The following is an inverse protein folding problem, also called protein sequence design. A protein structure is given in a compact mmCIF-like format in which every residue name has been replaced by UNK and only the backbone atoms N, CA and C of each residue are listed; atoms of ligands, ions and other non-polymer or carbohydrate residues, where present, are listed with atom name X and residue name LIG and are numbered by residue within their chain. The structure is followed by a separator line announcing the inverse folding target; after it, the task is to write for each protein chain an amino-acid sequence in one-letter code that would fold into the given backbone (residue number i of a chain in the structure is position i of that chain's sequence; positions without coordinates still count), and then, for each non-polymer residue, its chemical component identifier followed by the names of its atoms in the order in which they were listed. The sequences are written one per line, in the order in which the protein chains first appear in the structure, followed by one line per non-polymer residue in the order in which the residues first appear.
data_IF_879663182088
#
_entry.id   IF_879663182088
#
_cell.length_a   1.000
_cell.length_b   1.000
_cell.length_c   1.000
_cell.angle_alpha   90.00
_cell.angle_beta   90.00
_cell.angle_gamma   90.00
#
_symmetry.space_group_name_H-M   'P 1'
#
loop_
_entity.id
_entity.type
_entity.pdbx_description
1 polymer ?
#
# COMPACT_ATOMS: atom_id res chain seq x y z
N UNK A 1 -16.70 -11.48 5.17
CA UNK A 1 -15.63 -10.35 6.00
C UNK A 1 -15.75 -9.27 5.10
N UNK A 2 -15.27 -8.09 6.11
CA UNK A 2 -14.79 -6.99 5.48
C UNK A 2 -13.39 -6.70 4.57
N UNK A 3 -12.62 -7.54 5.42
CA UNK A 3 -11.09 -8.66 5.00
C UNK A 3 -11.42 -9.18 3.66
N UNK A 4 -12.41 -10.15 3.41
CA UNK A 4 -12.29 -10.99 2.67
C UNK A 4 -12.40 -9.94 1.06
N UNK A 5 -13.54 -9.20 1.55
CA UNK A 5 -13.91 -8.21 0.10
C UNK A 5 -12.74 -7.02 -0.32
N UNK A 6 -11.69 -6.77 0.55
CA UNK A 6 -10.82 -5.91 0.55
C UNK A 6 -9.59 -6.54 -0.21
N UNK A 7 -9.50 -7.96 0.49
CA UNK A 7 -8.37 -8.38 -0.43
C UNK A 7 -8.83 -9.24 -2.06
N UNK A 8 -10.31 -9.42 -2.11
CA UNK A 8 -10.79 -9.43 -3.47
C UNK A 8 -11.02 -8.38 -3.89
N UNK A 9 -11.16 -7.27 -3.69
CA UNK A 9 -10.86 -5.78 -4.28
C UNK A 9 -9.33 -5.38 -4.79
N UNK A 10 -8.74 -6.31 -4.46
CA UNK A 10 -7.25 -5.71 -4.77
C UNK A 10 -6.73 -6.29 -5.94
N UNK A 11 -6.77 -6.05 -6.85
CA UNK A 11 -6.60 -6.55 -8.27
C UNK A 11 -5.08 -6.36 -8.39
N UNK A 12 -4.57 -5.91 -8.18
CA UNK A 12 -2.94 -5.86 -8.69
C UNK A 12 -2.39 -4.82 -7.49
N UNK A 13 -0.97 -5.45 -7.53
CA UNK A 13 0.00 -5.20 -6.70
C UNK A 13 1.62 -5.23 -7.07
N UNK A 14 2.30 -3.98 -6.81
CA UNK A 14 3.71 -3.58 -7.26
C UNK A 14 4.51 -3.19 -6.63
N UNK A 15 5.79 -4.25 -5.74
CA UNK A 15 6.78 -3.61 -5.06
C UNK A 15 7.77 -3.50 -6.01
N UNK A 16 8.93 -2.48 -5.98
CA UNK A 16 9.90 -1.12 -6.45
C UNK A 16 10.40 -0.66 -6.16
N UNK A 17 11.81 -0.64 -6.00
CA UNK A 17 12.50 0.59 -5.46
C UNK A 17 12.60 2.11 -6.57
N UNK A 18 12.15 2.82 -5.88
CA UNK A 18 12.52 3.93 -7.18
C UNK A 18 14.13 4.84 -7.43
N UNK A 19 13.93 4.92 -8.79
CA UNK A 19 15.47 5.81 -9.25
C UNK A 19 15.85 6.42 -8.17
N UNK A 20 17.05 6.15 -7.66
CA UNK A 20 18.38 6.42 -6.76
C UNK A 20 18.28 5.13 -5.78
N UNK A 21 17.11 4.22 -5.68
CA UNK A 21 16.95 3.55 -4.19
C UNK A 21 17.39 3.83 -3.17
N UNK A 22 16.81 5.58 -3.17
CA UNK A 22 16.12 5.83 -1.41
C UNK A 22 14.64 5.55 -1.46
N UNK A 23 13.71 5.32 -1.60
CA UNK A 23 12.81 4.89 -1.69
C UNK A 23 11.96 3.23 -2.09
N UNK A 24 11.49 2.47 -1.83
CA UNK A 24 10.46 1.28 -1.50
C UNK A 24 8.71 2.01 -2.09
N UNK A 25 8.54 1.76 -3.03
CA UNK A 25 7.30 2.30 -3.61
C UNK A 25 6.15 0.72 -3.62
N UNK A 26 5.51 0.75 -2.89
CA UNK A 26 4.15 -0.13 -3.08
C UNK A 26 3.05 0.38 -3.97
N UNK A 27 3.13 -0.20 -5.04
CA UNK A 27 1.49 0.06 -5.80
C UNK A 27 0.76 -0.68 -5.49
N UNK A 28 -0.74 -0.39 -5.21
CA UNK A 28 -2.04 -1.58 -5.08
C UNK A 28 -3.11 -0.38 -6.52
N UNK A 29 -3.53 -1.59 -7.36
CA UNK A 29 -4.63 -1.52 -7.66
C UNK A 29 -5.95 -2.17 -6.96
N UNK A 30 -7.09 -1.47 -6.58
CA UNK A 30 -8.23 -1.42 -5.80
C UNK A 30 -9.68 -1.30 -6.54
N UNK A 31 -10.48 -2.27 -7.27
CA UNK A 31 -11.30 -2.13 -7.52
C UNK A 31 -12.45 -1.74 -6.59
N UNK A 32 -12.94 -0.31 -6.97
CA UNK A 32 -13.66 0.38 -6.20
C UNK A 32 -15.31 -0.29 -5.97
N UNK A 33 -15.64 -0.73 -7.37
CA UNK A 33 -17.10 -1.16 -7.04
C UNK A 33 -17.01 -2.45 -6.02
N UNK A 34 -15.91 -3.02 -5.79
CA UNK A 34 -15.78 -4.42 -4.64
C UNK A 34 -16.11 -3.30 -3.41
N UNK A 35 -15.29 -2.77 -3.43
CA UNK A 35 -14.60 -1.93 -1.90
C UNK A 35 -13.52 -0.55 -2.36
N UNK A 36 -14.04 0.11 -1.04
CA UNK A 36 -13.32 1.60 -1.02
C UNK A 36 -12.00 1.27 -0.46
N UNK A 37 -11.35 2.69 -0.82
CA UNK A 37 -10.06 2.65 -0.40
C UNK A 37 -9.93 2.68 0.94
N UNK A 38 -10.70 3.38 1.61
CA UNK A 38 -10.95 3.83 3.11
C UNK A 38 -10.99 2.47 4.07
N UNK A 39 -11.62 1.75 3.30
CA UNK A 39 -11.71 -0.19 3.64
C UNK A 39 -10.79 -0.79 3.74
N UNK A 40 -9.43 -0.52 2.79
CA UNK A 40 -8.27 -0.90 2.31
C UNK A 40 -7.31 -0.66 3.65
N UNK A 41 -7.84 0.86 3.99
CA UNK A 41 -6.55 1.45 5.18
C UNK A 41 -7.35 1.26 6.29
N UNK A 42 -8.62 0.75 6.40
CA UNK A 42 -9.35 0.66 7.97
C UNK A 42 -8.62 -1.33 8.75
N UNK A 43 -8.40 -1.50 7.28
CA UNK A 43 -7.69 -3.05 7.66
C UNK A 43 -6.30 -3.46 7.88
N UNK A 44 -5.79 -2.63 6.66
CA UNK A 44 -4.02 -2.27 6.51
C UNK A 44 -3.31 -1.47 6.92
N UNK A 45 -3.82 -0.33 7.42
CA UNK A 45 -2.93 0.75 7.74
C UNK A 45 -1.69 0.46 8.86
N UNK A 46 -2.21 -0.71 9.67
CA UNK A 46 -1.10 -0.76 10.53
C UNK A 46 -0.08 -1.75 10.21
N UNK A 47 -0.32 -2.44 9.14
CA UNK A 47 0.57 -3.18 8.51
C UNK A 47 1.08 -2.13 7.49
N UNK A 48 1.10 -1.21 6.94
CA UNK A 48 1.64 -0.29 6.00
C UNK A 48 2.99 0.49 7.02
N UNK A 49 2.26 0.74 8.35
CA UNK A 49 3.34 1.78 9.01
C UNK A 49 4.56 0.83 9.50
N UNK A 50 3.92 -0.93 9.43
CA UNK A 50 5.15 -1.36 9.47
C UNK A 50 6.58 -1.26 8.97
N UNK A 51 5.49 -1.50 7.86
CA UNK A 51 6.35 -1.08 6.79
C UNK A 51 7.36 0.19 6.47
N UNK A 52 6.70 1.04 7.15
CA UNK A 52 6.92 2.76 6.71
C UNK A 52 8.43 2.33 8.25
N UNK A 53 7.92 2.00 9.32
CA UNK A 53 8.98 1.81 10.01
C UNK A 53 10.12 0.97 9.74
N UNK A 54 9.80 -0.10 9.20
CA UNK A 54 11.15 -0.68 8.64
C UNK A 54 11.97 -0.58 7.58
N UNK A 55 11.35 0.31 6.76
CA UNK A 55 11.94 1.03 5.77
C UNK A 55 13.32 2.40 6.14
N UNK A 56 12.40 2.90 7.08
CA UNK A 56 13.17 4.33 8.28
C UNK A 56 14.28 3.39 8.70
N UNK A 57 14.27 1.87 9.24
CA UNK A 57 15.41 1.50 10.39
C UNK A 57 16.52 1.51 8.95
N UNK A 58 15.98 1.02 7.85
CA UNK A 58 17.33 0.94 6.75
C UNK A 58 17.60 1.88 5.80
N UNK A 59 17.24 3.10 6.53
CA UNK A 59 17.22 4.24 5.64
C UNK A 59 16.82 5.12 4.72
N UNK A 60 15.99 4.07 4.15
CA UNK A 60 14.72 4.32 2.55
C UNK A 60 13.68 4.25 3.30
N UNK A 61 13.16 5.73 2.60
CA UNK A 61 11.69 5.77 2.20
C UNK A 61 10.73 4.72 1.75
N UNK A 62 9.62 4.60 2.67
CA UNK A 62 8.31 3.63 2.10
C UNK A 62 7.17 4.40 1.48
N UNK A 63 7.02 4.26 0.48
CA UNK A 63 5.82 5.02 0.08
C UNK A 63 4.56 4.36 -0.37
N UNK A 64 3.61 4.48 -0.31
CA UNK A 64 2.17 3.61 -1.21
C UNK A 64 1.44 4.83 -1.79
N UNK A 65 1.22 3.76 -2.81
CA UNK A 65 0.42 3.97 -4.19
C UNK A 65 -0.87 3.54 -3.96
N UNK A 66 -2.40 3.74 -4.08
CA UNK A 66 -3.12 3.21 -3.84
C UNK A 66 -4.07 3.90 -5.32
N UNK A 67 -3.85 3.34 -6.60
CA UNK A 67 -4.93 3.71 -7.52
C UNK A 67 -4.21 5.10 -8.41
N UNK A 68 -3.11 5.43 -7.84
CA UNK A 68 -2.31 6.69 -8.71
C UNK A 68 -2.54 7.70 -7.58
N UNK A 69 -2.86 7.46 -6.41
CA UNK A 69 -2.75 8.53 -5.20
C UNK A 69 -1.47 8.02 -4.28
N UNK A 70 -0.73 9.06 -3.99
CA UNK A 70 0.57 8.93 -3.12
C UNK A 70 -0.46 9.21 -1.51
N UNK A 71 0.27 8.11 -0.56
CA UNK A 71 -0.65 8.45 0.41
C UNK A 71 0.35 8.31 1.52
N UNK A 72 1.21 7.94 1.10
CA UNK A 72 2.39 7.58 2.57
C UNK A 72 3.84 8.10 1.92
#
# INVERSE_FOLDING_TARGET
DIHDRVNFAAVESDLHFTDGNRSIELSITIDTEISSIVNYFEIFLNRMLLCKRAAEFLNIRFKLNINGMNLL
#
